data_IF_337222990388
#
_entry.id   IF_337222990388
#
_cell.length_a   1.000
_cell.length_b   1.000
_cell.length_c   1.000
_cell.angle_alpha   90.00
_cell.angle_beta   90.00
_cell.angle_gamma   90.00
#
_symmetry.space_group_name_H-M   'P 1'
#
loop_
_entity.id
_entity.type
_entity.pdbx_description
1 polymer ?
#
# COMPACT_ATOMS: atom_id res chain seq x y z
N UNK A 1 7.87 -24.18 -16.81
CA UNK A 1 9.48 -23.71 -16.68
C UNK A 1 9.48 -22.03 -16.02
N UNK A 2 10.25 -21.72 -15.39
CA UNK A 2 10.30 -20.95 -14.42
C UNK A 2 10.97 -19.87 -15.32
N UNK A 3 10.85 -18.44 -15.79
CA UNK A 3 12.28 -17.33 -16.28
C UNK A 3 11.91 -16.24 -15.34
N UNK A 4 12.46 -14.66 -16.07
CA UNK A 4 12.59 -13.94 -15.22
C UNK A 4 11.45 -12.81 -15.26
N UNK A 5 10.64 -13.53 -16.63
CA UNK A 5 8.46 -12.56 -16.39
C UNK A 5 8.57 -13.35 -15.58
N UNK A 6 8.13 -14.38 -14.74
CA UNK A 6 7.68 -15.36 -14.30
C UNK A 6 8.05 -15.31 -12.78
N UNK A 7 8.86 -14.59 -12.79
CA UNK A 7 9.53 -14.25 -11.39
C UNK A 7 8.76 -12.50 -10.66
N UNK A 8 8.28 -12.07 -11.70
CA UNK A 8 7.44 -10.60 -11.57
C UNK A 8 5.70 -11.20 -10.95
N UNK A 9 5.67 -12.13 -12.10
CA UNK A 9 4.14 -12.52 -12.09
C UNK A 9 3.69 -13.87 -10.59
N UNK A 10 5.53 -14.74 -9.79
CA UNK A 10 5.41 -14.94 -8.72
C UNK A 10 5.09 -14.33 -7.45
N UNK A 11 5.81 -12.84 -7.34
CA UNK A 11 5.42 -12.10 -6.69
C UNK A 11 3.90 -12.17 -6.78
N UNK A 12 3.15 -11.69 -7.78
CA UNK A 12 1.93 -11.28 -7.42
C UNK A 12 0.68 -11.88 -7.35
N UNK A 13 1.20 -12.61 -7.62
CA UNK A 13 0.34 -14.58 -7.33
C UNK A 13 1.04 -15.43 -6.26
N UNK A 14 1.85 -14.45 -5.13
CA UNK A 14 2.13 -15.20 -3.95
C UNK A 14 0.62 -14.37 -3.33
N UNK A 15 0.14 -15.64 -2.62
CA UNK A 15 -1.05 -15.45 -1.75
C UNK A 15 -0.76 -14.61 -0.21
N UNK A 16 0.44 -15.31 -0.03
CA UNK A 16 1.19 -13.94 1.00
C UNK A 16 1.08 -12.39 0.85
N UNK A 17 1.20 -12.17 -0.10
CA UNK A 17 1.42 -11.02 -1.08
C UNK A 17 0.20 -10.43 -1.35
N UNK A 18 -1.01 -11.48 -1.80
CA UNK A 18 -2.48 -10.53 -1.48
C UNK A 18 -2.96 -10.65 -0.25
N UNK A 19 -2.40 -11.33 0.44
CA UNK A 19 -3.05 -10.87 2.13
C UNK A 19 -2.75 -9.68 2.55
N UNK A 20 -1.35 -9.52 2.22
CA UNK A 20 -0.91 -8.13 3.01
C UNK A 20 -1.11 -7.06 2.29
N UNK A 21 -1.48 -7.26 0.92
CA UNK A 21 -2.05 -6.11 0.18
C UNK A 21 -3.22 -5.28 0.59
N UNK A 22 -4.17 -6.71 0.57
CA UNK A 22 -5.52 -6.63 1.09
C UNK A 22 -5.70 -6.11 2.68
N UNK A 23 -4.45 -6.74 3.68
CA UNK A 23 -4.94 -6.03 4.84
C UNK A 23 -4.34 -4.88 4.83
N UNK A 24 -3.21 -3.85 4.50
CA UNK A 24 -2.79 -2.81 4.18
C UNK A 24 -3.93 -2.08 3.73
N UNK A 25 -4.78 -2.30 2.46
CA UNK A 25 -5.98 -1.88 1.95
C UNK A 25 -6.74 -1.54 2.81
N UNK A 26 -7.19 -2.47 3.87
CA UNK A 26 -8.18 -2.69 4.57
C UNK A 26 -8.07 -1.67 5.90
N UNK A 27 -6.75 -1.51 6.73
CA UNK A 27 -5.92 -0.44 7.34
C UNK A 27 -6.76 0.77 7.06
N UNK A 28 -5.98 0.82 5.95
CA UNK A 28 -6.16 2.18 5.36
C UNK A 28 -7.36 2.33 5.22
N UNK A 29 -8.21 2.04 5.01
CA UNK A 29 -9.75 1.98 4.28
C UNK A 29 -10.19 2.36 5.96
N UNK A 30 -10.09 1.70 7.02
CA UNK A 30 -10.22 2.12 8.22
C UNK A 30 -9.75 3.64 8.89
N UNK A 31 -8.77 3.54 8.72
CA UNK A 31 -8.17 4.49 9.32
C UNK A 31 -8.61 6.05 8.23
N UNK A 32 -9.01 5.82 7.28
CA UNK A 32 -9.50 7.18 6.60
C UNK A 32 -11.00 7.66 7.08
N UNK A 33 -11.82 6.32 7.56
CA UNK A 33 -13.10 6.29 7.92
C UNK A 33 -12.87 6.84 8.98
N UNK A 34 -12.49 6.65 10.47
CA UNK A 34 -11.78 7.25 11.59
C UNK A 34 -11.55 8.44 11.24
N UNK A 35 -10.30 9.03 10.45
CA UNK A 35 -10.61 10.45 9.96
C UNK A 35 -11.35 11.29 9.93
N UNK A 36 -12.33 10.84 9.20
CA UNK A 36 -13.22 11.24 8.09
C UNK A 36 -14.22 11.71 9.11
N UNK A 37 -14.64 10.77 10.11
CA UNK A 37 -15.77 10.91 11.39
C UNK A 37 -14.98 12.31 12.07
N UNK A 38 -13.67 12.01 12.54
CA UNK A 38 -13.23 13.02 12.85
C UNK A 38 -12.59 14.32 12.42
N UNK A 39 -13.19 14.79 11.36
CA UNK A 39 -12.81 16.25 10.55
C UNK A 39 -11.80 16.52 9.77
N UNK A 40 -10.91 15.01 9.65
CA UNK A 40 -9.65 15.04 8.84
C UNK A 40 -9.70 15.05 7.58
N UNK A 41 -8.96 15.22 6.73
CA UNK A 41 -9.08 15.18 5.36
C UNK A 41 -7.57 14.24 4.95
N UNK A 42 -6.95 14.26 5.88
CA UNK A 42 -5.56 13.14 5.80
C UNK A 42 -5.17 12.21 6.81
N UNK A 43 -4.32 11.17 5.64
CA UNK A 43 -3.86 10.44 7.25
C UNK A 43 -2.43 10.20 6.87
N UNK A 44 -1.41 9.43 7.82
CA UNK A 44 -0.26 8.66 7.61
C UNK A 44 -0.10 7.23 7.99
N UNK A 45 0.09 6.52 7.24
CA UNK A 45 -0.03 5.37 6.82
C UNK A 45 1.53 4.69 6.67
N UNK A 46 2.13 4.47 7.72
CA UNK A 46 3.47 3.44 7.44
C UNK A 46 3.28 2.20 7.30
N UNK A 47 3.93 1.64 6.46
CA UNK A 47 3.82 0.63 5.85
C UNK A 47 5.40 -0.41 5.81
N UNK A 48 5.39 -1.60 7.05
CA UNK A 48 6.63 -1.86 7.37
C UNK A 48 6.27 -3.45 7.00
N UNK A 49 7.09 -4.17 5.89
CA UNK A 49 6.93 -5.12 5.27
C UNK A 49 8.49 -5.73 5.37
N UNK A 50 8.77 -6.92 4.96
CA UNK A 50 10.21 -7.26 5.25
C UNK A 50 10.52 -8.21 3.52
N UNK A 51 9.61 -7.91 2.65
CA UNK A 51 9.40 -8.62 1.73
C UNK A 51 8.64 -8.18 0.59
N UNK A 52 9.10 -7.89 -0.79
CA UNK A 52 8.10 -7.27 -1.64
C UNK A 52 7.66 -5.96 -1.36
N UNK A 53 8.75 -5.05 -0.63
CA UNK A 53 8.08 -4.14 -0.36
C UNK A 53 7.97 -2.58 -1.49
N UNK A 54 8.63 -2.74 -2.43
CA UNK A 54 8.49 -1.65 -3.55
C UNK A 54 6.98 -2.18 -4.39
N UNK A 55 6.69 -3.29 -4.95
CA UNK A 55 5.77 -3.84 -5.57
C UNK A 55 4.69 -3.72 -4.68
N UNK A 56 4.60 -3.70 -3.56
CA UNK A 56 3.53 -3.68 -2.73
C UNK A 56 3.21 -2.33 -2.44
N UNK A 57 4.16 -1.29 -2.09
CA UNK A 57 3.92 -0.04 -2.47
C UNK A 57 3.13 0.74 -3.71
N UNK A 58 3.89 0.46 -5.00
CA UNK A 58 3.34 0.52 -6.22
C UNK A 58 1.92 -0.04 -6.07
N UNK A 59 1.69 -0.69 -5.76
CA UNK A 59 -0.09 -1.71 -5.63
C UNK A 59 -0.83 -0.59 -4.88
N UNK A 60 -0.12 -0.35 -3.61
CA UNK A 60 -0.78 0.52 -3.23
C UNK A 60 -1.24 1.76 -3.58
N UNK A 61 -0.64 2.18 -3.97
CA UNK A 61 -0.50 3.85 -4.44
C UNK A 61 -1.16 3.64 -5.83
N UNK A 62 -1.04 2.60 -6.28
CA UNK A 62 -2.30 2.68 -7.74
C UNK A 62 -3.44 2.86 -7.51
N UNK A 63 -3.57 1.56 -6.81
CA UNK A 63 -4.85 1.59 -6.19
C UNK A 63 -5.99 2.80 -5.69
N UNK A 64 -5.01 3.45 -4.44
CA UNK A 64 -5.35 4.68 -4.21
C UNK A 64 -5.66 5.56 -4.90
N UNK A 65 -4.65 5.75 -5.85
CA UNK A 65 -4.83 6.73 -6.95
C UNK A 65 -5.91 6.94 -7.75
N UNK A 66 -5.82 5.57 -8.52
CA UNK A 66 -6.12 5.73 -9.77
C UNK A 66 -7.97 4.83 -9.15
N UNK A 67 -8.17 4.18 -8.12
CA UNK A 67 -9.42 3.62 -8.15
C UNK A 67 -10.43 4.14 -7.13
N UNK A 68 -9.81 4.98 -5.85
CA UNK A 68 -10.32 5.39 -4.91
C UNK A 68 -10.02 7.00 -5.29
N UNK A 69 -9.20 7.86 -6.08
CA UNK A 69 -9.15 8.98 -6.12
C UNK A 69 -8.98 9.98 -5.32
N UNK A 70 -7.92 8.95 -4.44
CA UNK A 70 -7.06 9.76 -3.47
C UNK A 70 -5.43 10.75 -3.80
N UNK A 71 -5.26 11.49 -3.01
CA UNK A 71 -3.82 11.83 -3.43
C UNK A 71 -2.67 11.13 -2.70
N UNK A 72 -1.73 10.49 -3.11
CA UNK A 72 -0.58 9.68 -1.69
C UNK A 72 0.37 10.52 -1.99
N UNK A 73 1.32 10.60 -1.39
CA UNK A 73 2.58 11.05 -1.44
C UNK A 73 3.43 9.93 -0.11
N UNK A 74 4.69 9.70 -0.53
CA UNK A 74 5.56 9.09 -0.11
C UNK A 74 6.67 9.53 0.28
N UNK A 75 7.39 8.98 1.44
CA UNK A 75 8.94 9.24 1.81
C UNK A 75 9.23 8.36 2.65
N UNK A 76 10.72 7.95 2.38
CA UNK A 76 11.35 6.63 3.30
C UNK A 76 11.48 7.42 5.35
N UNK A 77 10.72 6.34 5.53
CA UNK A 77 11.30 6.09 7.20
C UNK A 77 12.37 5.07 7.39
N UNK A 78 12.58 4.15 6.27
CA UNK A 78 14.02 3.39 7.04
C UNK A 78 14.13 2.13 5.78
N UNK A 79 14.79 1.60 5.56
CA UNK A 79 14.91 0.66 4.02
C UNK A 79 13.83 -0.16 4.24
N UNK A 80 13.52 -0.55 5.56
CA UNK A 80 12.24 -1.60 5.74
C UNK A 80 10.97 -1.39 5.58
N UNK A 81 10.82 0.17 5.72
CA UNK A 81 9.64 0.61 5.66
C UNK A 81 9.40 2.50 5.19
N UNK A 82 7.66 2.21 4.77
CA UNK A 82 8.12 4.02 4.12
C UNK A 82 6.70 4.41 4.64
N UNK A 83 6.56 5.51 4.72
CA UNK A 83 5.20 6.17 5.30
C UNK A 83 4.64 6.63 3.98
N UNK A 84 3.16 6.59 4.04
CA UNK A 84 2.48 7.36 3.28
C UNK A 84 1.39 8.30 3.46
N UNK A 85 1.52 9.51 3.00
CA UNK A 85 0.57 10.34 3.16
C UNK A 85 -0.73 10.75 2.49
N UNK A 86 -2.21 9.76 2.92
CA UNK A 86 -2.99 10.27 1.75
C UNK A 86 -4.23 11.09 2.24
N UNK A 87 -4.45 11.03 1.16
CA UNK A 87 -5.61 12.95 1.51
C UNK A 87 -6.44 12.60 0.58
N UNK A 88 -7.64 13.27 0.90
CA UNK A 88 -9.10 13.03 0.05
C UNK A 88 -9.82 14.35 0.08
#
# INVERSE_FOLDING_TARGET
MINAETDGELVKNDVRYEYTLKKHLNNINKEIIEASTNGKNSINYTVCENFHLIPLLNDLIGILCIDKNYHVSCFDTSEKSETLIISW
#
